data_IF_675751320032
#
_entry.id   IF_675751320032
#
_cell.length_a   1.000
_cell.length_b   1.000
_cell.length_c   1.000
_cell.angle_alpha   90.00
_cell.angle_beta   90.00
_cell.angle_gamma   90.00
#
_symmetry.space_group_name_H-M   'P 1'
#
loop_
_entity.id
_entity.type
_entity.pdbx_description
1 polymer ?
#
# COMPACT_ATOMS: atom_id res chain seq x y z
N UNK A 1 -9.51 19.46 7.48
CA UNK A 1 -9.73 18.10 8.36
C UNK A 1 -10.13 17.33 7.29
N UNK A 2 -9.58 16.10 6.88
CA UNK A 2 -10.84 14.86 6.16
C UNK A 2 -11.24 14.31 6.22
N UNK A 3 -12.88 14.04 6.76
CA UNK A 3 -13.61 13.46 7.56
C UNK A 3 -13.58 11.79 7.79
N UNK A 4 -13.87 11.43 9.01
CA UNK A 4 -13.31 10.43 9.30
C UNK A 4 -14.44 8.98 8.19
N UNK A 5 -14.90 9.43 7.67
CA UNK A 5 -15.73 8.62 7.04
C UNK A 5 -15.64 8.16 5.53
N UNK A 6 -14.51 9.31 5.40
CA UNK A 6 -13.98 8.80 3.97
C UNK A 6 -12.58 7.39 4.55
N UNK A 7 -12.27 7.56 5.12
CA UNK A 7 -11.06 6.13 6.07
C UNK A 7 -11.60 5.27 5.61
N UNK A 8 -12.77 4.94 6.10
CA UNK A 8 -13.31 3.78 7.00
C UNK A 8 -13.65 3.14 5.21
N UNK A 9 -14.34 3.54 4.36
CA UNK A 9 -14.50 3.14 3.06
C UNK A 9 -13.66 2.80 1.77
N UNK A 10 -12.26 3.57 2.09
CA UNK A 10 -11.49 2.96 1.60
C UNK A 10 -10.40 1.70 1.87
N UNK A 11 -10.72 1.71 3.44
CA UNK A 11 -9.93 0.55 4.24
C UNK A 11 -11.02 -1.25 3.57
N UNK A 12 -12.44 -0.81 3.32
CA UNK A 12 -12.36 -2.24 2.75
C UNK A 12 -12.34 -2.14 1.18
N UNK A 13 -12.30 -1.22 0.17
CA UNK A 13 -11.87 -1.62 -0.79
C UNK A 13 -10.37 -2.28 -0.92
N UNK A 14 -9.61 -1.41 -0.12
CA UNK A 14 -8.20 -1.77 -0.40
C UNK A 14 -7.54 -3.07 0.14
N UNK A 15 -8.47 -3.66 0.99
CA UNK A 15 -8.61 -4.96 1.29
C UNK A 15 -9.38 -6.01 0.52
N UNK A 16 -10.43 -5.94 -0.31
CA UNK A 16 -10.50 -6.70 -1.55
C UNK A 16 -9.70 -6.12 -2.25
N UNK A 17 -9.48 -5.26 -2.67
CA UNK A 17 -8.35 -5.31 -3.64
C UNK A 17 -6.97 -5.87 -3.79
N UNK A 18 -6.63 -5.92 -2.68
CA UNK A 18 -4.93 -6.84 -1.78
C UNK A 18 -5.61 -8.30 -2.32
N UNK A 19 -6.74 -8.92 -1.59
CA UNK A 19 -7.36 -10.50 -1.70
C UNK A 19 -7.12 -10.69 -2.88
N UNK A 20 -7.96 -9.74 -4.01
CA UNK A 20 -7.97 -10.16 -5.64
C UNK A 20 -6.71 -10.22 -6.06
N UNK A 21 -5.66 -9.14 -5.85
CA UNK A 21 -4.07 -9.23 -6.13
C UNK A 21 -3.64 -10.44 -5.64
N UNK A 22 -4.04 -11.00 -4.29
CA UNK A 22 -3.38 -11.89 -4.06
C UNK A 22 -3.92 -13.18 -5.09
N UNK A 23 -4.89 -13.31 -4.76
CA UNK A 23 -5.43 -14.57 -5.28
C UNK A 23 -4.94 -14.72 -6.92
N UNK A 24 -4.58 -13.86 -7.32
CA UNK A 24 -4.37 -13.55 -8.89
C UNK A 24 -2.65 -13.90 -9.16
N UNK A 25 -2.15 -13.27 -8.23
CA UNK A 25 -0.69 -13.88 -8.13
C UNK A 25 -0.57 -15.48 -7.59
N UNK A 26 -1.13 -16.68 -6.80
CA UNK A 26 -1.09 -17.47 -6.60
C UNK A 26 -2.01 -18.38 -7.82
N UNK A 27 -3.02 -18.31 -8.80
CA UNK A 27 -3.56 -18.13 -9.60
C UNK A 27 -1.78 -19.02 -10.91
N UNK A 28 -1.38 -17.62 -10.82
CA UNK A 28 -0.38 -17.64 -12.05
C UNK A 28 0.85 -18.31 -11.49
N UNK A 29 1.03 -19.01 -10.36
CA UNK A 29 2.43 -19.00 -9.79
C UNK A 29 3.21 -18.30 -9.32
N UNK A 30 2.84 -16.66 -9.33
CA UNK A 30 3.93 -15.78 -9.31
C UNK A 30 4.10 -15.60 -7.62
N UNK A 31 5.50 -14.98 -7.44
CA UNK A 31 6.12 -14.52 -6.19
C UNK A 31 5.41 -13.30 -6.28
N UNK A 32 5.67 -13.16 -4.79
CA UNK A 32 5.26 -10.89 -4.51
C UNK A 32 6.35 -9.81 -5.21
N UNK A 33 7.60 -10.62 -5.60
CA UNK A 33 8.65 -9.66 -6.61
C UNK A 33 8.59 -9.80 -7.91
N UNK A 34 8.08 -10.76 -8.21
CA UNK A 34 7.64 -11.01 -9.87
C UNK A 34 6.63 -10.27 -10.16
N UNK A 35 5.55 -10.10 -9.34
CA UNK A 35 4.44 -9.86 -9.68
C UNK A 35 4.56 -7.87 -9.35
N UNK A 36 5.22 -7.61 -8.29
CA UNK A 36 6.03 -6.03 -7.62
C UNK A 36 6.10 -5.54 -9.36
N UNK A 37 7.47 -6.06 -9.76
CA UNK A 37 8.10 -6.02 -11.22
C UNK A 37 7.72 -6.13 -11.75
N UNK A 38 6.44 -6.61 -11.88
CA UNK A 38 5.25 -6.39 -13.51
C UNK A 38 4.17 -5.16 -13.01
N UNK A 39 3.91 -4.32 -11.89
CA UNK A 39 3.78 -3.20 -12.23
C UNK A 39 3.64 -2.10 -11.71
N UNK A 40 5.61 -2.25 -11.78
CA UNK A 40 6.18 -1.54 -11.24
C UNK A 40 6.03 -0.93 -9.53
N UNK A 41 6.00 -1.88 -8.59
CA UNK A 41 5.70 -1.15 -7.78
C UNK A 41 6.97 -2.29 -6.39
N UNK A 42 7.45 -1.68 -5.26
CA UNK A 42 8.33 -2.76 -4.65
C UNK A 42 7.98 -3.61 -4.15
N UNK A 43 8.93 -4.59 -3.84
CA UNK A 43 8.32 -6.13 -2.87
C UNK A 43 7.48 -5.58 -1.61
N UNK A 44 7.49 -4.06 -0.72
CA UNK A 44 7.58 -4.29 0.36
C UNK A 44 6.29 -3.32 -0.03
N UNK A 45 6.03 -2.36 -1.03
CA UNK A 45 4.71 -1.82 -1.47
C UNK A 45 3.52 -3.20 -2.18
N UNK A 46 4.24 -3.87 -2.83
CA UNK A 46 3.29 -5.62 -2.69
C UNK A 46 3.05 -6.15 -1.43
N UNK A 47 3.70 -6.27 -0.88
CA UNK A 47 3.29 -6.44 0.31
C UNK A 47 2.14 -6.00 1.24
N UNK A 48 2.36 -4.77 1.60
CA UNK A 48 1.35 -3.97 1.88
C UNK A 48 -0.16 -3.73 1.26
N UNK A 49 0.07 -3.99 -0.01
CA UNK A 49 -1.54 -3.94 -0.61
C UNK A 49 -1.57 -5.59 -0.87
N UNK A 50 -1.21 -6.75 -0.42
CA UNK A 50 -1.55 -7.95 -0.72
C UNK A 50 -2.33 -8.07 0.84
N UNK A 51 -1.53 -7.48 2.14
CA UNK A 51 -2.34 -7.43 2.91
C UNK A 51 -3.13 -6.14 3.45
N UNK A 52 -3.72 -5.61 2.38
CA UNK A 52 -4.38 -4.47 2.89
C UNK A 52 -4.46 -3.21 3.71
N UNK A 53 -3.13 -2.96 3.97
CA UNK A 53 -2.44 -2.16 4.81
C UNK A 53 -2.27 -1.12 4.07
N UNK A 54 -2.65 -0.13 3.06
CA UNK A 54 -2.43 0.86 2.54
C UNK A 54 -2.72 2.37 3.56
N UNK A 55 -1.55 2.23 4.91
CA UNK A 55 -1.49 3.25 5.30
C UNK A 55 -0.43 4.27 4.29
N UNK A 56 -0.91 4.54 2.84
CA UNK A 56 -0.26 5.41 2.14
C UNK A 56 -0.31 6.98 2.61
N UNK A 57 -0.91 7.45 4.27
CA UNK A 57 -1.13 8.42 4.84
C UNK A 57 0.17 8.51 5.88
N UNK A 58 1.12 7.50 6.23
CA UNK A 58 1.88 7.34 7.57
C UNK A 58 3.23 7.99 6.99
N UNK A 59 3.29 7.51 5.46
CA UNK A 59 4.59 8.14 4.93
C UNK A 59 5.19 9.71 4.80
N UNK A 60 3.73 10.33 4.26
CA UNK A 60 4.01 11.69 3.86
C UNK A 60 3.95 12.34 5.37
N UNK A 61 3.82 11.99 6.65
CA UNK A 61 3.88 12.47 7.79
C UNK A 61 5.24 12.52 8.55
N UNK A 62 6.08 11.30 7.89
CA UNK A 62 7.82 10.96 8.51
C UNK A 62 8.44 11.61 7.90
N UNK A 63 8.03 12.75 6.46
CA UNK A 63 9.64 13.34 6.10
C UNK A 63 8.95 14.94 6.55
N UNK A 64 7.99 15.27 7.44
CA UNK A 64 7.83 16.58 7.71
C UNK A 64 8.03 17.00 9.35
N UNK A 65 8.64 15.64 9.93
CA UNK A 65 9.61 16.31 10.89
C UNK A 65 10.84 15.54 10.92
N UNK A 66 11.74 15.77 10.07
CA UNK A 66 12.83 15.31 9.97
C UNK A 66 13.43 16.88 8.89
N UNK A 67 14.09 18.04 9.91
CA UNK A 67 14.97 19.14 9.94
C UNK A 67 14.75 19.69 8.46
N UNK A 68 13.85 20.88 8.78
CA UNK A 68 13.92 22.31 8.41
C UNK A 68 14.75 22.76 9.77
N UNK A 69 16.29 22.54 8.99
CA UNK A 69 17.44 23.41 10.06
C UNK A 69 18.26 23.81 8.80
N UNK A 70 17.62 25.05 8.17
CA UNK A 70 18.94 25.03 7.14
C UNK A 70 19.72 26.63 8.42
N UNK A 71 20.96 26.23 7.56
CA UNK A 71 21.68 27.43 8.14
C UNK A 71 22.37 27.86 9.30
#
# INVERSE_FOLDING_TARGET
MPSIDRQRRNSEIDREIGERLRQLRQMRGMTQTTLGKAVNVTFQQMQKYERGFNRIAAFLQIHELSGRDNG
#
